data_IF_533397560175
#
_entry.id   IF_533397560175
#
_cell.length_a   1.000
_cell.length_b   1.000
_cell.length_c   1.000
_cell.angle_alpha   90.00
_cell.angle_beta   90.00
_cell.angle_gamma   90.00
#
_symmetry.space_group_name_H-M   'P 1'
#
loop_
_entity.id
_entity.type
_entity.pdbx_description
1 polymer ?
#
# COMPACT_ATOMS: atom_id res chain seq x y z
N UNK A 1 5.48 3.65 -4.72
CA UNK A 1 6.72 3.24 -4.41
C UNK A 1 7.70 4.39 -4.71
N UNK A 2 8.38 5.02 -4.24
CA UNK A 2 9.16 6.08 -4.65
C UNK A 2 10.09 5.96 -5.74
N UNK A 3 9.86 7.25 -6.18
CA UNK A 3 10.56 7.09 -7.74
C UNK A 3 11.76 7.40 -7.72
N UNK A 4 12.41 8.28 -6.98
CA UNK A 4 13.87 8.48 -6.52
C UNK A 4 14.90 7.16 -5.92
N UNK A 5 15.63 7.08 -6.14
CA UNK A 5 16.60 6.45 -5.28
C UNK A 5 16.72 6.15 -4.32
N UNK A 6 16.84 7.47 -3.75
CA UNK A 6 17.07 7.67 -2.12
C UNK A 6 16.39 8.74 -1.47
N UNK A 7 15.49 8.75 0.00
CA UNK A 7 14.88 9.87 0.40
C UNK A 7 15.88 10.28 1.69
N UNK A 8 15.94 11.68 1.71
CA UNK A 8 16.46 11.62 2.63
C UNK A 8 16.05 11.29 4.33
N UNK A 9 16.84 11.62 5.37
CA UNK A 9 16.14 10.81 6.85
C UNK A 9 15.94 12.18 7.89
N UNK A 10 16.23 13.00 7.32
CA UNK A 10 15.53 14.41 8.45
C UNK A 10 13.81 14.86 8.64
N UNK A 11 13.46 14.25 7.42
CA UNK A 11 11.85 14.82 7.48
C UNK A 11 11.56 13.48 8.15
N UNK A 12 11.32 12.64 8.56
CA UNK A 12 11.10 10.87 8.84
C UNK A 12 11.44 10.83 10.40
N UNK A 13 12.88 11.46 10.68
CA UNK A 13 13.61 11.32 12.38
C UNK A 13 13.00 12.18 12.87
N UNK A 14 11.65 12.16 13.60
CA UNK A 14 11.15 12.85 14.80
C UNK A 14 11.76 12.45 16.08
N UNK A 15 12.38 11.02 16.30
CA UNK A 15 13.24 10.90 17.47
C UNK A 15 14.35 11.51 18.11
N UNK A 16 14.72 11.62 19.16
CA UNK A 16 16.35 12.34 19.35
C UNK A 16 17.32 11.01 19.37
N UNK A 17 16.46 10.16 19.35
CA UNK A 17 17.47 8.32 19.45
C UNK A 17 17.09 7.58 17.74
N UNK A 18 18.76 8.04 17.06
CA UNK A 18 18.85 7.51 15.78
C UNK A 18 19.08 5.76 16.04
N UNK A 19 19.60 5.23 16.36
CA UNK A 19 19.55 3.76 16.58
C UNK A 19 17.85 2.89 16.94
N UNK A 20 16.78 3.61 17.77
CA UNK A 20 15.55 3.04 17.81
C UNK A 20 15.04 3.10 16.40
N UNK A 21 15.35 4.36 16.13
CA UNK A 21 14.68 4.29 13.98
C UNK A 21 15.07 3.28 13.27
N UNK A 22 16.43 3.22 13.10
CA UNK A 22 16.94 1.87 12.43
C UNK A 22 16.59 0.69 12.73
N UNK A 23 16.50 0.26 14.20
CA UNK A 23 15.73 -1.22 14.31
C UNK A 23 14.52 -1.28 14.19
N UNK A 24 13.47 -0.16 14.44
CA UNK A 24 12.08 -0.35 13.90
C UNK A 24 11.95 -0.25 12.68
N UNK A 25 12.92 0.18 11.75
CA UNK A 25 12.89 0.27 10.27
C UNK A 25 13.19 -1.21 9.60
N UNK A 26 14.56 -1.89 10.42
CA UNK A 26 14.77 -3.32 10.50
C UNK A 26 13.71 -4.59 10.50
N UNK A 27 12.95 -4.35 12.09
CA UNK A 27 11.86 -4.69 12.59
C UNK A 27 10.72 -5.10 11.51
N UNK A 28 10.26 -3.73 10.78
CA UNK A 28 9.26 -3.50 10.04
C UNK A 28 9.65 -4.43 9.15
N UNK A 29 10.71 -3.95 8.07
CA UNK A 29 10.93 -4.85 7.19
C UNK A 29 11.07 -6.52 7.24
N UNK A 30 11.25 -6.79 8.21
CA UNK A 30 11.52 -8.09 8.56
C UNK A 30 10.35 -8.74 8.59
N UNK A 31 9.02 -7.88 9.07
CA UNK A 31 7.53 -8.20 9.38
C UNK A 31 7.23 -8.53 8.28
N UNK A 32 7.07 -7.56 7.31
CA UNK A 32 5.69 -6.81 6.08
C UNK A 32 7.01 -7.08 5.24
N UNK A 33 8.04 -7.35 4.73
CA UNK A 33 8.84 -7.60 3.41
C UNK A 33 7.45 -8.55 2.53
N UNK A 34 7.34 -9.61 3.22
CA UNK A 34 6.59 -10.14 1.82
C UNK A 34 5.21 -9.95 1.59
N UNK A 35 4.48 -9.22 2.52
CA UNK A 35 3.27 -8.48 1.98
C UNK A 35 3.70 -7.48 1.01
N UNK A 36 4.42 -6.42 1.44
CA UNK A 36 5.05 -5.60 0.38
C UNK A 36 5.18 -5.80 -1.00
N UNK A 37 5.86 -7.28 -1.28
CA UNK A 37 6.14 -8.11 -2.38
C UNK A 37 4.80 -8.45 -2.76
N UNK A 38 4.21 -8.88 -2.15
CA UNK A 38 2.71 -9.56 -2.38
C UNK A 38 1.73 -8.37 -3.26
N UNK A 39 1.78 -7.28 -2.25
CA UNK A 39 0.53 -6.44 -2.73
C UNK A 39 1.40 -5.95 -4.42
N UNK A 40 2.50 -5.88 -4.62
CA UNK A 40 2.65 -5.31 -6.17
C UNK A 40 2.72 -6.30 -7.19
N UNK A 41 2.44 -7.77 -6.98
CA UNK A 41 2.41 -8.90 -7.64
C UNK A 41 0.88 -10.18 -7.51
N UNK A 42 -0.12 -9.65 -6.69
CA UNK A 42 -1.17 -9.82 -6.66
C UNK A 42 -2.08 -8.65 -6.78
N UNK A 43 -2.61 -8.73 -8.10
CA UNK A 43 -4.11 -8.10 -8.00
C UNK A 43 -5.07 -7.96 -6.78
N UNK A 44 -5.10 -9.37 -6.49
CA UNK A 44 -6.54 -9.32 -5.45
C UNK A 44 -6.01 -8.94 -4.27
N UNK A 45 -4.72 -9.39 -4.41
CA UNK A 45 -4.55 -8.82 -2.40
C UNK A 45 -4.16 -7.62 -2.05
N UNK A 46 -3.83 -6.81 -3.84
CA UNK A 46 -4.05 -4.95 -3.62
C UNK A 46 -5.55 -4.46 -3.31
N UNK A 47 -6.61 -5.65 -4.08
CA UNK A 47 -7.79 -4.72 -4.03
C UNK A 47 -8.50 -4.85 -2.55
N UNK A 48 -8.42 -6.05 -2.41
CA UNK A 48 -9.02 -6.58 -0.72
C UNK A 48 -7.91 -5.26 0.56
N UNK A 49 -6.88 -5.37 0.60
CA UNK A 49 -5.70 -4.17 1.39
C UNK A 49 -6.72 -2.72 0.88
N UNK A 50 -6.87 -2.72 -0.35
CA UNK A 50 -7.52 -1.20 -0.92
C UNK A 50 -9.13 -1.32 0.14
N UNK A 51 -9.93 -2.21 -0.21
CA UNK A 51 -11.14 -2.22 0.52
C UNK A 51 -11.31 -1.93 1.73
N UNK A 52 -10.41 -2.65 2.60
CA UNK A 52 -10.10 -2.91 3.84
C UNK A 52 -9.95 -1.16 4.48
N UNK A 53 -9.35 -0.98 3.81
CA UNK A 53 -8.31 0.86 4.11
C UNK A 53 -9.65 1.62 3.66
N UNK A 54 -10.95 1.50 3.10
CA UNK A 54 -12.08 2.23 2.89
C UNK A 54 -13.38 1.95 4.17
N UNK A 55 -12.96 0.84 4.52
CA UNK A 55 -13.94 0.46 5.65
C UNK A 55 -13.76 1.22 6.74
N UNK A 56 -12.85 0.90 6.96
CA UNK A 56 -12.04 1.74 8.20
C UNK A 56 -12.70 3.68 8.64
N UNK A 57 -12.81 3.75 6.89
CA UNK A 57 -13.55 5.39 6.97
C UNK A 57 -15.33 5.42 7.47
N UNK A 58 -15.35 4.19 7.47
CA UNK A 58 -17.21 4.20 8.12
C UNK A 58 -17.83 3.30 6.94
N UNK A 59 -17.75 3.01 5.43
CA UNK A 59 -18.72 2.66 4.18
C UNK A 59 -18.73 0.99 5.03
N UNK A 60 -19.99 0.19 5.01
CA UNK A 60 -20.43 -0.34 5.23
C UNK A 60 -20.23 -1.92 4.16
N UNK A 61 -20.34 -3.12 4.06
CA UNK A 61 -19.58 -4.20 3.38
C UNK A 61 -20.54 -4.27 2.03
N UNK A 62 -21.51 -3.02 1.82
CA UNK A 62 -22.51 -3.54 0.79
C UNK A 62 -22.34 -3.14 -0.64
N UNK A 63 -20.69 -2.30 -0.59
CA UNK A 63 -20.45 -1.48 -2.49
C UNK A 63 -19.19 -2.47 -3.15
N UNK A 64 -18.88 -3.59 -2.04
CA UNK A 64 -17.73 -4.90 -2.49
C UNK A 64 -18.20 -4.86 -4.43
N UNK A 65 -19.34 -5.97 -4.33
CA UNK A 65 -19.52 -6.47 -5.34
C UNK A 65 -20.33 -5.82 -6.65
N UNK A 66 -20.14 -4.21 -6.29
CA UNK A 66 -20.71 -3.41 -7.40
C UNK A 66 -19.80 -2.58 -7.90
N UNK A 67 -18.52 -2.40 -7.21
CA UNK A 67 -17.30 -1.59 -7.30
C UNK A 67 -16.53 -2.30 -8.25
N UNK A 68 -15.90 -3.76 -8.38
CA UNK A 68 -15.25 -4.31 -8.92
C UNK A 68 -16.53 -4.92 -10.42
N UNK A 69 -16.96 -4.40 -10.87
CA UNK A 69 -17.35 -4.91 -12.12
C UNK A 69 -16.88 -4.79 -13.27
N UNK A 70 -16.39 -5.97 -13.84
CA UNK A 70 -15.98 -6.02 -15.42
C UNK A 70 -16.09 -4.10 -16.18
N UNK A 71 -15.41 -3.74 -16.20
CA UNK A 71 -15.72 -2.33 -17.52
C UNK A 71 -16.07 -1.13 -16.54
N UNK A 72 -15.95 -1.45 -15.08
CA UNK A 72 -16.46 -0.03 -14.21
C UNK A 72 -14.76 1.12 -14.32
N UNK A 73 -15.44 2.08 -14.02
CA UNK A 73 -14.07 3.65 -13.62
C UNK A 73 -12.99 2.95 -12.62
N UNK A 74 -13.46 2.00 -11.72
CA UNK A 74 -12.27 1.90 -10.74
C UNK A 74 -11.29 0.82 -11.21
N UNK A 75 -12.21 -0.62 -12.13
CA UNK A 75 -11.21 -1.34 -12.82
C UNK A 75 -9.93 -0.74 -13.95
N UNK A 76 -10.52 0.12 -14.58
CA UNK A 76 -9.65 1.14 -15.45
C UNK A 76 -8.94 1.43 -14.54
N UNK A 77 -8.80 2.30 -13.43
CA UNK A 77 -8.12 3.54 -12.75
C UNK A 77 -7.21 2.13 -11.90
N UNK A 78 -7.55 0.95 -11.94
CA UNK A 78 -6.83 -0.18 -11.12
C UNK A 78 -5.54 -0.63 -12.04
N UNK A 79 -5.87 -0.72 -13.32
CA UNK A 79 -4.95 -0.70 -14.77
C UNK A 79 -4.18 0.09 -14.47
N UNK A 80 -4.61 1.04 -14.47
CA UNK A 80 -3.56 2.75 -14.78
C UNK A 80 -2.61 2.82 -13.75
N UNK A 81 -3.14 2.51 -12.61
CA UNK A 81 -2.45 2.34 -11.09
C UNK A 81 -1.45 1.24 -10.97
N UNK A 82 -1.50 0.20 -11.62
CA UNK A 82 -1.03 -1.04 -11.65
C UNK A 82 0.36 -1.12 -12.58
N UNK A 83 -0.17 -0.63 -14.13
CA UNK A 83 0.73 -0.49 -15.57
C UNK A 83 1.63 1.00 -15.28
N UNK A 84 1.63 1.71 -14.20
CA UNK A 84 2.48 2.84 -14.26
C UNK A 84 3.22 2.51 -12.97
N UNK A 85 2.98 1.68 -12.83
CA UNK A 85 3.98 0.91 -11.27
C UNK A 85 5.03 -0.13 -11.97
N UNK A 86 4.72 -0.42 -13.19
CA UNK A 86 6.14 -1.88 -13.61
C UNK A 86 6.31 -0.92 -14.97
#
# INVERSE_FOLDING_TARGET
MGNEISYPLKPFLVEAAKEAFWDRCLAIINATSSKMLRINADPHFFTQVFAELKSEGGCGPQDYGRFWRPGSAQCAAYQEIWSTKL
#
